data_IF_455671473096
#
_entry.id   IF_455671473096
#
_cell.length_a   1.000
_cell.length_b   1.000
_cell.length_c   1.000
_cell.angle_alpha   90.00
_cell.angle_beta   90.00
_cell.angle_gamma   90.00
#
_symmetry.space_group_name_H-M   'P 1'
#
loop_
_entity.id
_entity.type
_entity.pdbx_description
1 polymer ?
#
# COMPACT_ATOMS: atom_id res chain seq x y z
N UNK A 1 -14.08 6.69 56.80
CA UNK A 1 -14.87 7.33 57.18
C UNK A 1 -14.91 8.76 56.44
N UNK A 2 -16.01 9.07 55.46
CA UNK A 2 -16.74 9.91 55.34
C UNK A 2 -16.11 11.28 55.53
N UNK A 3 -16.40 12.41 54.77
CA UNK A 3 -17.82 13.05 54.25
C UNK A 3 -17.60 13.69 52.84
N UNK A 4 -18.79 13.45 52.31
CA UNK A 4 -18.77 14.54 50.94
C UNK A 4 -19.72 15.41 52.00
N UNK A 5 -19.58 16.81 50.71
CA UNK A 5 -20.54 17.92 50.90
C UNK A 5 -20.34 19.02 49.29
N UNK A 6 -20.42 19.18 48.05
CA UNK A 6 -22.16 19.32 48.00
C UNK A 6 -22.57 20.80 48.67
N UNK A 7 -22.58 21.83 47.16
CA UNK A 7 -23.24 23.28 46.98
C UNK A 7 -23.17 23.38 45.97
N UNK A 8 -24.18 23.26 44.37
CA UNK A 8 -25.54 23.57 44.73
C UNK A 8 -26.14 24.95 44.94
N UNK A 9 -26.04 25.79 44.21
CA UNK A 9 -26.63 27.42 44.18
C UNK A 9 -26.84 27.81 43.40
N UNK A 10 -27.75 27.94 42.15
CA UNK A 10 -29.36 28.48 41.82
C UNK A 10 -28.68 29.62 41.11
N UNK A 11 -29.40 30.61 40.59
CA UNK A 11 -31.08 29.92 39.45
C UNK A 11 -31.24 31.27 38.59
N UNK A 12 -32.02 31.17 37.76
CA UNK A 12 -33.05 32.14 37.65
C UNK A 12 -32.54 33.28 36.45
N UNK A 13 -32.84 34.63 35.93
CA UNK A 13 -34.13 34.17 34.79
C UNK A 13 -33.99 34.98 34.04
N UNK A 14 -34.74 35.02 32.63
CA UNK A 14 -35.44 35.36 31.72
C UNK A 14 -35.57 36.64 31.68
N UNK A 15 -35.60 36.89 30.18
CA UNK A 15 -36.28 37.93 29.11
C UNK A 15 -36.10 39.19 29.41
N UNK A 16 -36.08 39.99 27.91
CA UNK A 16 -36.67 39.79 26.73
C UNK A 16 -36.08 40.99 26.55
N UNK A 17 -36.39 41.38 24.97
CA UNK A 17 -35.91 42.31 23.70
C UNK A 17 -34.62 42.84 23.45
N UNK A 18 -33.99 43.48 22.42
CA UNK A 18 -34.69 43.84 21.37
C UNK A 18 -33.50 43.25 20.23
N UNK A 19 -33.94 42.57 19.26
CA UNK A 19 -34.02 43.14 17.46
C UNK A 19 -33.20 43.85 16.65
N UNK A 20 -33.01 43.64 15.76
CA UNK A 20 -32.65 44.79 14.79
C UNK A 20 -30.89 44.63 13.93
N UNK A 21 -30.37 43.42 13.63
CA UNK A 21 -29.58 43.81 12.48
C UNK A 21 -28.68 42.52 12.02
N UNK A 22 -28.74 42.48 10.75
CA UNK A 22 -28.43 42.96 9.76
C UNK A 22 -27.14 42.24 9.82
N UNK A 23 -26.39 41.30 9.27
CA UNK A 23 -26.24 40.85 7.63
C UNK A 23 -25.46 39.64 7.76
N UNK A 24 -24.80 38.95 6.44
CA UNK A 24 -23.83 38.26 5.91
C UNK A 24 -23.72 36.95 6.68
N UNK A 25 -24.56 36.04 6.38
CA UNK A 25 -23.86 34.45 5.99
C UNK A 25 -22.71 34.12 6.24
N UNK A 26 -23.15 33.01 7.09
CA UNK A 26 -22.48 31.85 7.96
C UNK A 26 -23.19 30.66 7.99
N UNK A 27 -22.73 29.93 6.97
CA UNK A 27 -23.04 28.23 7.17
C UNK A 27 -23.93 27.34 7.39
N UNK A 28 -23.78 26.30 6.97
CA UNK A 28 -24.59 25.05 7.45
C UNK A 28 -25.92 24.97 6.64
N UNK A 29 -27.07 24.21 6.44
CA UNK A 29 -26.82 23.48 5.57
C UNK A 29 -27.22 22.85 4.22
N UNK A 30 -26.64 21.86 3.28
CA UNK A 30 -26.70 21.58 2.18
C UNK A 30 -25.69 19.85 2.32
N UNK A 31 -26.79 19.02 2.89
CA UNK A 31 -26.59 17.64 2.07
C UNK A 31 -27.74 17.85 1.08
N UNK A 32 -26.89 17.83 -0.09
CA UNK A 32 -26.43 16.29 -0.42
C UNK A 32 -25.21 16.35 -2.12
N UNK A 33 -24.31 16.23 -0.61
CA UNK A 33 -22.64 15.92 -1.21
C UNK A 33 -21.91 14.15 -1.38
N UNK A 34 -22.80 13.52 -1.73
CA UNK A 34 -22.54 11.84 -1.54
C UNK A 34 -22.68 11.83 -3.26
N UNK A 35 -23.50 12.41 -3.99
CA UNK A 35 -23.56 11.98 -5.00
C UNK A 35 -22.36 12.38 -6.39
N UNK A 36 -21.75 13.39 -6.32
CA UNK A 36 -21.10 13.96 -7.13
C UNK A 36 -19.38 13.43 -7.34
N UNK A 37 -19.06 12.35 -5.97
CA UNK A 37 -17.50 12.34 -5.94
C UNK A 37 -17.58 10.68 -6.68
N UNK A 38 -18.56 10.05 -7.35
CA UNK A 38 -18.15 9.25 -8.12
C UNK A 38 -17.86 9.18 -9.54
N UNK A 39 -17.83 10.73 -10.21
CA UNK A 39 -17.54 10.71 -11.80
C UNK A 39 -16.33 11.54 -12.18
N UNK A 40 -15.68 11.96 -10.86
CA UNK A 40 -14.00 12.50 -11.95
C UNK A 40 -12.68 11.65 -11.68
N UNK A 41 -12.93 9.89 -11.40
CA UNK A 41 -11.93 9.30 -10.99
C UNK A 41 -11.43 8.63 -12.64
N UNK A 42 -12.08 8.68 -14.02
CA UNK A 42 -11.65 8.67 -15.18
C UNK A 42 -11.41 9.76 -16.32
N UNK A 43 -11.27 11.15 -15.59
CA UNK A 43 -10.85 12.58 -16.14
C UNK A 43 -9.66 12.48 -15.81
N UNK A 44 -8.94 12.11 -14.83
CA UNK A 44 -7.28 12.47 -14.40
C UNK A 44 -6.65 12.10 -15.70
N UNK A 45 -6.82 10.71 -16.12
CA UNK A 45 -6.45 10.35 -17.41
C UNK A 45 -6.14 10.72 -18.89
N UNK A 46 -7.18 11.61 -18.91
CA UNK A 46 -7.37 12.12 -20.20
C UNK A 46 -6.72 13.42 -19.60
N UNK A 47 -7.11 14.37 -19.02
CA UNK A 47 -6.16 15.51 -18.95
C UNK A 47 -4.49 15.54 -18.93
N UNK A 48 -4.01 14.04 -18.51
CA UNK A 48 -2.72 13.67 -18.55
C UNK A 48 -2.13 13.55 -19.72
N UNK A 49 -3.07 12.52 -20.85
CA UNK A 49 -2.83 12.72 -22.19
C UNK A 49 -3.14 14.35 -22.99
N UNK A 50 -3.50 15.07 -22.07
CA UNK A 50 -4.08 16.12 -23.15
C UNK A 50 -2.83 17.49 -22.55
N UNK A 51 -2.25 17.08 -21.48
CA UNK A 51 -1.70 17.94 -20.80
C UNK A 51 -0.36 17.97 -21.20
N UNK A 52 0.37 16.65 -21.72
CA UNK A 52 1.40 16.84 -22.23
C UNK A 52 1.74 17.54 -23.62
N UNK A 53 0.85 17.25 -24.64
CA UNK A 53 1.03 18.02 -25.60
C UNK A 53 1.03 19.68 -25.98
N UNK A 54 -0.02 19.83 -24.68
CA UNK A 54 0.38 21.77 -24.47
C UNK A 54 1.84 21.77 -23.90
N UNK A 55 2.81 20.88 -22.61
CA UNK A 55 3.70 21.33 -22.36
C UNK A 55 4.63 21.41 -23.57
N UNK A 56 4.88 20.28 -24.33
CA UNK A 56 5.58 19.65 -25.71
C UNK A 56 5.23 21.65 -26.62
N UNK A 57 4.54 21.74 -26.91
CA UNK A 57 3.85 22.50 -27.90
C UNK A 57 3.97 24.04 -27.06
N UNK A 58 4.10 24.41 -26.30
CA UNK A 58 4.83 25.71 -25.33
C UNK A 58 6.05 25.29 -25.41
N UNK A 59 6.96 24.60 -25.35
CA UNK A 59 8.53 24.57 -25.60
C UNK A 59 8.53 24.71 -26.62
N UNK A 60 7.75 24.21 -27.59
CA UNK A 60 8.47 23.86 -29.12
C UNK A 60 7.84 25.23 -29.37
N UNK A 61 7.03 26.49 -29.28
CA UNK A 61 6.50 28.12 -29.40
C UNK A 61 7.90 28.40 -29.29
N UNK A 62 8.71 28.29 -27.78
CA UNK A 62 9.31 29.52 -27.36
C UNK A 62 10.55 28.85 -27.92
N UNK A 63 11.16 27.99 -28.18
CA UNK A 63 12.35 27.34 -29.26
C UNK A 63 12.16 28.29 -30.51
N UNK A 64 10.80 28.01 -31.14
CA UNK A 64 10.55 28.83 -32.59
C UNK A 64 10.57 30.19 -32.99
N UNK A 65 10.63 30.58 -31.30
CA UNK A 65 10.43 32.08 -31.21
C UNK A 65 11.81 32.72 -30.61
N UNK A 66 12.71 31.95 -30.22
CA UNK A 66 14.12 32.36 -29.60
C UNK A 66 14.97 31.99 -30.53
N UNK A 67 15.19 31.49 -31.73
CA UNK A 67 16.16 30.90 -32.57
C UNK A 67 15.59 31.29 -33.89
N UNK A 68 15.75 32.47 -34.13
CA UNK A 68 16.48 33.29 -35.50
C UNK A 68 17.34 32.94 -36.12
N UNK A 69 17.25 32.62 -37.38
CA UNK A 69 18.03 32.39 -38.92
C UNK A 69 18.22 31.02 -39.01
N UNK A 70 18.35 29.81 -38.22
CA UNK A 70 18.43 28.54 -38.70
C UNK A 70 17.56 27.23 -38.30
N UNK A 71 17.04 27.10 -39.24
CA UNK A 71 15.61 25.90 -39.63
C UNK A 71 16.59 24.70 -38.71
N UNK A 72 17.51 24.19 -39.40
CA UNK A 72 18.19 23.46 -38.76
C UNK A 72 18.37 23.44 -37.27
N UNK A 73 18.98 24.27 -36.87
CA UNK A 73 19.28 23.83 -35.23
C UNK A 73 17.80 24.18 -34.01
N UNK A 74 16.62 24.97 -34.63
CA UNK A 74 15.61 24.63 -34.12
C UNK A 74 14.99 23.06 -34.19
N UNK A 75 15.33 22.20 -35.44
CA UNK A 75 14.58 21.36 -35.38
C UNK A 75 15.52 20.20 -34.69
N UNK A 76 17.10 20.02 -34.72
CA UNK A 76 17.64 19.43 -33.88
C UNK A 76 17.71 19.56 -32.17
N UNK A 77 18.07 20.61 -32.01
CA UNK A 77 17.09 21.51 -30.45
C UNK A 77 16.36 20.58 -30.11
N UNK A 78 14.99 20.97 -30.89
CA UNK A 78 13.60 20.03 -30.46
C UNK A 78 13.27 19.01 -30.61
N UNK A 79 14.42 17.57 -31.29
CA UNK A 79 14.84 16.35 -31.36
C UNK A 79 15.19 15.99 -30.09
N UNK A 80 16.59 16.84 -29.91
CA UNK A 80 17.26 16.38 -28.48
C UNK A 80 16.80 16.55 -27.34
N UNK A 81 15.68 17.70 -26.83
CA UNK A 81 15.22 18.04 -25.90
C UNK A 81 13.15 16.96 -25.75
N UNK A 82 13.10 16.16 -26.90
CA UNK A 82 12.24 15.60 -27.22
C UNK A 82 12.32 13.84 -27.07
N UNK A 83 13.63 13.90 -27.24
CA UNK A 83 14.53 12.28 -27.04
C UNK A 83 15.06 12.66 -25.61
N UNK A 84 15.47 13.65 -24.58
CA UNK A 84 15.42 13.47 -23.51
C UNK A 84 14.32 13.73 -22.58
N UNK A 85 13.39 14.48 -22.66
CA UNK A 85 12.12 14.17 -22.31
C UNK A 85 11.61 12.69 -22.16
N UNK A 86 11.55 11.59 -23.38
CA UNK A 86 11.25 10.88 -23.73
C UNK A 86 12.07 9.74 -22.59
N UNK A 87 13.15 9.89 -22.48
CA UNK A 87 13.88 9.50 -21.65
C UNK A 87 13.69 9.22 -20.54
N UNK A 88 13.28 10.45 -19.88
CA UNK A 88 13.12 10.97 -18.94
C UNK A 88 12.00 10.62 -18.07
N UNK A 89 10.79 10.29 -19.54
CA UNK A 89 9.27 9.83 -19.06
C UNK A 89 9.48 8.16 -18.78
N UNK A 90 10.07 7.65 -20.04
CA UNK A 90 10.87 6.02 -19.39
C UNK A 90 10.93 5.61 -18.21
N UNK A 91 12.22 6.65 -17.76
CA UNK A 91 13.15 6.13 -16.53
C UNK A 91 11.96 6.88 -15.32
N UNK A 92 10.96 7.54 -15.59
CA UNK A 92 10.03 7.83 -14.48
C UNK A 92 9.47 6.58 -14.38
N UNK A 93 8.62 5.85 -16.01
CA UNK A 93 7.42 5.05 -16.04
C UNK A 93 8.17 3.65 -15.26
N UNK A 94 9.57 3.67 -15.64
CA UNK A 94 10.06 2.35 -14.62
C UNK A 94 10.23 2.22 -13.37
N UNK A 95 10.83 3.62 -12.92
CA UNK A 95 10.70 3.33 -11.32
C UNK A 95 9.24 3.55 -10.65
N UNK A 96 8.67 4.14 -11.33
CA UNK A 96 6.91 4.02 -11.10
C UNK A 96 6.56 2.56 -11.06
N UNK A 97 6.84 1.72 -12.02
CA UNK A 97 6.36 0.52 -11.87
C UNK A 97 6.83 -0.38 -11.00
N UNK A 98 8.39 0.08 -10.95
CA UNK A 98 9.36 -0.81 -10.12
C UNK A 98 8.37 -0.37 -8.42
N UNK A 99 7.61 0.93 -8.14
CA UNK A 99 7.48 1.00 -6.80
C UNK A 99 6.10 0.49 -6.90
N UNK A 100 5.13 0.83 -7.99
CA UNK A 100 3.47 0.17 -8.05
C UNK A 100 3.61 -1.35 -8.22
N UNK A 101 4.81 -2.06 -7.90
CA UNK A 101 4.77 -3.75 -7.81
C UNK A 101 4.70 -3.18 -6.11
N UNK A 102 4.92 -2.31 -5.50
CA UNK A 102 4.58 -2.67 -4.14
C UNK A 102 2.93 -1.96 -3.58
N UNK A 103 2.64 -1.53 -4.80
CA UNK A 103 1.07 -1.14 -4.43
C UNK A 103 0.22 -1.78 -5.07
N UNK A 104 0.51 -2.67 -5.90
CA UNK A 104 -1.00 -3.34 -6.50
C UNK A 104 -1.64 -4.20 -5.06
N UNK A 105 -2.65 -4.46 -5.25
CA UNK A 105 -3.69 -4.81 -4.39
C UNK A 105 -3.31 -5.96 -3.75
N UNK A 106 -3.12 -6.14 -2.46
CA UNK A 106 -2.49 -7.23 -1.79
C UNK A 106 -3.10 -9.24 -2.75
N UNK A 107 -2.01 -9.24 -3.05
CA UNK A 107 -3.03 -10.83 -3.08
C UNK A 107 -3.78 -11.51 -2.21
N UNK A 108 -4.18 -12.74 -2.71
CA UNK A 108 -4.83 -13.06 -1.60
C UNK A 108 -4.01 -13.69 -0.84
N UNK A 109 -4.09 -13.88 0.57
CA UNK A 109 -3.17 -14.25 1.69
C UNK A 109 -2.58 -15.90 1.31
N UNK A 110 -2.96 -16.70 0.52
CA UNK A 110 -2.28 -17.82 -0.12
C UNK A 110 -1.75 -17.41 -0.69
N UNK A 111 -1.34 -16.38 -1.88
CA UNK A 111 -0.86 -16.24 -2.81
C UNK A 111 0.50 -15.62 -2.50
N UNK A 112 0.15 -14.38 -1.30
CA UNK A 112 1.59 -13.95 -0.68
C UNK A 112 2.21 -14.52 -0.34
N UNK A 113 1.81 -16.10 0.25
CA UNK A 113 2.35 -16.74 1.59
C UNK A 113 3.61 -17.96 0.24
N UNK A 114 2.36 -18.40 -0.45
CA UNK A 114 3.67 -18.94 -1.66
C UNK A 114 4.39 -18.73 -2.58
N UNK A 115 4.26 -17.21 -2.67
CA UNK A 115 5.48 -16.44 -3.26
C UNK A 115 6.81 -16.19 -2.53
N UNK A 116 5.98 -15.78 -1.11
CA UNK A 116 7.37 -15.35 0.07
C UNK A 116 7.73 -16.81 0.03
N UNK A 117 7.20 -18.06 0.01
CA UNK A 117 8.48 -19.48 0.06
C UNK A 117 9.05 -19.93 -0.93
N UNK A 118 8.39 -19.32 -2.40
CA UNK A 118 9.48 -19.36 -3.10
C UNK A 118 10.55 -18.52 -3.16
N UNK A 119 10.81 -17.49 -2.53
CA UNK A 119 11.53 -16.43 -2.20
C UNK A 119 13.09 -16.98 -1.41
N UNK A 120 12.42 -17.28 -0.26
CA UNK A 120 12.84 -18.19 0.77
C UNK A 120 13.84 -19.12 0.16
N UNK A 121 12.86 -20.51 -0.72
CA UNK A 121 13.92 -21.44 -1.53
C UNK A 121 15.08 -20.82 -2.59
N UNK A 122 14.78 -19.70 -3.33
CA UNK A 122 15.32 -19.20 -4.43
C UNK A 122 16.87 -18.51 -3.38
N UNK A 123 16.36 -17.83 -1.74
CA UNK A 123 17.69 -17.21 -1.46
C UNK A 123 18.89 -18.03 -0.65
N UNK A 124 17.83 -18.98 -0.14
CA UNK A 124 18.92 -19.99 0.48
C UNK A 124 19.78 -20.83 -0.69
N UNK A 125 18.80 -21.46 -1.59
CA UNK A 125 19.67 -21.83 -2.73
C UNK A 125 20.91 -21.19 -3.52
N UNK A 126 21.02 -19.75 -3.58
CA UNK A 126 21.81 -18.77 -4.04
C UNK A 126 22.88 -18.84 -2.65
N UNK A 127 22.53 -18.68 -1.67
CA UNK A 127 23.42 -18.56 -0.16
C UNK A 127 24.72 -20.03 -0.45
N UNK A 128 24.32 -21.26 -0.64
CA UNK A 128 24.66 -22.49 -0.71
C UNK A 128 25.05 -22.68 -1.84
N UNK A 129 25.00 -22.25 -3.29
CA UNK A 129 25.66 -22.18 -4.24
C UNK A 129 27.27 -21.43 -4.11
N UNK A 130 27.04 -20.37 -3.67
CA UNK A 130 28.32 -19.36 -3.12
C UNK A 130 29.12 -20.41 -2.26
N UNK A 131 28.37 -20.70 -1.29
CA UNK A 131 29.33 -21.15 0.04
C UNK A 131 29.83 -22.03 -0.55
N UNK A 132 29.33 -23.50 -1.77
CA UNK A 132 30.25 -24.22 -2.67
C UNK A 132 31.32 -23.92 -3.99
N UNK A 133 30.70 -22.78 -3.70
CA UNK A 133 31.89 -21.74 -4.94
C UNK A 133 33.17 -21.77 -3.89
N UNK A 134 33.00 -21.16 -2.64
CA UNK A 134 34.13 -20.99 -2.13
C UNK A 134 34.83 -22.18 -1.33
N UNK A 135 34.29 -23.28 -1.01
CA UNK A 135 34.51 -24.49 -1.11
C UNK A 135 35.57 -25.15 -2.19
N UNK A 136 35.18 -25.00 -3.15
CA UNK A 136 35.52 -25.38 -4.42
C UNK A 136 36.67 -24.76 -5.12
N UNK A 137 36.99 -23.62 -4.14
CA UNK A 137 38.28 -23.05 -4.08
C UNK A 137 38.12 -22.02 -5.57
N UNK A 138 37.11 -21.38 -5.97
CA UNK A 138 36.31 -21.04 -7.31
C UNK A 138 36.22 -19.16 -6.93
N UNK A 139 36.29 -19.03 -5.39
CA UNK A 139 35.89 -17.97 -4.94
C UNK A 139 37.04 -17.64 -3.79
N UNK A 140 37.65 -16.65 -3.14
CA UNK A 140 37.90 -16.54 -2.18
C UNK A 140 37.34 -16.14 -1.22
N UNK A 141 37.39 -16.75 0.39
CA UNK A 141 36.44 -16.72 1.56
C UNK A 141 36.02 -15.49 1.92
N UNK A 142 36.42 -14.41 1.45
CA UNK A 142 36.60 -13.15 1.88
C UNK A 142 35.26 -12.49 1.18
N UNK A 143 35.91 -13.15 -0.48
CA UNK A 143 34.67 -12.41 -1.54
C UNK A 143 33.10 -13.79 -1.16
N UNK A 144 32.87 -14.50 -0.83
CA UNK A 144 31.66 -15.16 -0.63
C UNK A 144 31.58 -14.98 0.38
N UNK A 145 31.93 -13.87 1.35
CA UNK A 145 31.15 -13.61 2.55
C UNK A 145 30.80 -12.26 2.02
N UNK A 146 31.22 -11.30 1.68
CA UNK A 146 30.78 -9.72 0.70
C UNK A 146 29.02 -10.30 0.34
N UNK A 147 29.57 -11.31 -0.82
CA UNK A 147 28.43 -11.99 -1.77
C UNK A 147 26.99 -12.72 -0.88
N UNK A 148 27.57 -13.21 0.23
CA UNK A 148 26.11 -14.17 0.88
C UNK A 148 25.82 -12.98 2.26
N UNK A 149 26.12 -12.32 2.47
CA UNK A 149 25.93 -11.39 3.35
C UNK A 149 24.45 -10.48 3.08
N UNK A 150 24.14 -9.84 1.50
CA UNK A 150 23.33 -9.18 1.09
C UNK A 150 21.97 -10.00 0.85
N UNK A 151 22.10 -11.15 0.84
CA UNK A 151 21.59 -12.33 0.68
C UNK A 151 21.02 -13.32 2.26
N UNK A 152 21.46 -13.27 3.01
CA UNK A 152 21.42 -13.26 4.38
C UNK A 152 20.29 -12.19 5.03
N UNK A 153 20.87 -11.62 4.59
CA UNK A 153 20.04 -10.27 5.64
C UNK A 153 18.40 -10.38 4.49
N UNK A 154 18.49 -10.72 3.32
CA UNK A 154 17.28 -10.52 2.75
C UNK A 154 17.13 -12.06 2.83
N UNK A 155 17.28 -13.29 2.93
CA UNK A 155 16.95 -14.15 3.84
C UNK A 155 15.58 -13.80 5.20
N UNK A 156 16.61 -13.45 6.34
CA UNK A 156 16.23 -12.95 7.36
C UNK A 156 15.03 -12.49 7.23
N UNK A 157 14.44 -11.45 6.50
CA UNK A 157 13.54 -10.05 5.66
C UNK A 157 12.88 -11.39 5.59
N UNK A 158 12.68 -11.98 4.63
CA UNK A 158 11.93 -12.85 4.12
C UNK A 158 11.03 -14.13 4.74
N UNK A 159 11.97 -14.32 5.93
CA UNK A 159 11.44 -15.31 6.99
C UNK A 159 10.76 -14.39 7.92
N UNK A 160 10.97 -13.34 8.38
CA UNK A 160 10.29 -12.58 9.01
C UNK A 160 8.87 -11.99 8.47
N UNK A 161 8.48 -11.51 7.33
CA UNK A 161 7.28 -11.56 6.24
C UNK A 161 6.30 -12.96 6.01
N UNK A 162 6.73 -14.20 6.38
CA UNK A 162 6.13 -15.49 6.31
C UNK A 162 5.43 -15.43 7.90
N UNK A 163 6.18 -15.29 8.88
CA UNK A 163 6.01 -15.53 10.46
C UNK A 163 4.77 -14.56 10.29
N UNK A 164 5.00 -13.34 9.99
CA UNK A 164 4.28 -12.12 9.68
C UNK A 164 2.52 -12.91 8.96
N UNK A 165 2.86 -13.11 7.87
CA UNK A 165 1.70 -13.80 6.95
C UNK A 165 1.26 -14.88 7.66
N UNK A 166 1.82 -16.17 8.12
CA UNK A 166 1.36 -17.43 8.69
C UNK A 166 0.33 -16.58 10.06
N UNK A 167 0.67 -15.46 10.76
CA UNK A 167 -0.09 -15.15 11.79
C UNK A 167 -1.25 -14.11 11.21
N UNK A 168 -1.47 -13.75 10.75
CA UNK A 168 -2.70 -13.39 9.53
C UNK A 168 -3.44 -14.36 8.88
N UNK A 169 -2.71 -15.43 8.56
CA UNK A 169 -3.53 -16.56 8.21
C UNK A 169 -4.66 -17.48 8.89
N UNK A 170 -4.28 -17.08 10.10
CA UNK A 170 -4.43 -17.98 11.23
C UNK A 170 -6.32 -17.58 11.24
N UNK A 171 -7.17 -18.74 10.82
CA UNK A 171 -9.18 -17.88 10.59
C UNK A 171 -8.71 -17.80 11.89
N UNK A 172 -9.30 -15.99 12.13
CA UNK A 172 -10.17 -15.36 13.27
C UNK A 172 -11.12 -16.68 14.22
N UNK A 173 -11.72 -17.06 12.96
CA UNK A 173 -13.17 -18.25 13.01
C UNK A 173 -13.32 -19.46 13.76
N UNK A 174 -11.27 -19.95 14.45
CA UNK A 174 -11.11 -20.83 15.42
C UNK A 174 -10.62 -20.57 16.79
N UNK A 175 -10.70 -18.78 16.52
CA UNK A 175 -10.74 -18.07 17.89
C UNK A 175 -11.51 -17.46 18.43
N UNK A 176 -12.57 -17.05 17.50
CA UNK A 176 -13.78 -17.32 18.20
C UNK A 176 -14.68 -18.31 18.85
N UNK A 177 -14.35 -19.29 19.00
CA UNK A 177 -15.38 -20.64 19.79
C UNK A 177 -14.30 -20.22 21.45
N UNK A 178 -14.96 -20.64 21.88
CA UNK A 178 -14.12 -20.34 23.07
C UNK A 178 -13.45 -21.52 23.54
N UNK A 179 -12.88 -21.73 24.21
CA UNK A 179 -12.09 -22.90 24.46
C UNK A 179 -13.37 -24.30 25.32
N UNK A 180 -14.31 -23.54 25.70
CA UNK A 180 -14.99 -24.52 26.57
C UNK A 180 -15.80 -25.15 25.81
N UNK A 181 -16.59 -23.76 24.70
CA UNK A 181 -17.70 -24.61 22.83
C UNK A 181 -16.69 -25.32 22.00
N UNK A 182 -15.36 -25.51 22.01
CA UNK A 182 -14.25 -25.80 21.66
C UNK A 182 -14.89 -28.35 22.22
N UNK A 183 -14.40 -27.83 23.57
CA UNK A 183 -14.57 -28.95 24.19
C UNK A 183 -15.92 -29.41 24.24
N UNK A 184 -17.10 -28.71 24.41
CA UNK A 184 -18.06 -28.83 23.83
C UNK A 184 -18.86 -29.77 23.02
N UNK A 185 -18.37 -29.51 21.37
CA UNK A 185 -18.34 -30.11 20.41
C UNK A 185 -17.33 -31.28 20.19
N UNK A 186 -16.71 -31.33 20.41
CA UNK A 186 -15.60 -32.68 20.67
C UNK A 186 -16.67 -33.74 22.02
N UNK A 187 -16.98 -33.32 23.08
CA UNK A 187 -17.82 -34.30 23.72
C UNK A 187 -18.81 -34.68 22.96
N UNK A 188 -19.44 -33.88 22.27
CA UNK A 188 -21.21 -34.23 21.93
C UNK A 188 -20.99 -34.88 20.12
N UNK A 189 -19.81 -34.97 19.52
CA UNK A 189 -19.36 -35.85 18.31
C UNK A 189 -18.90 -37.10 18.89
N UNK A 190 -18.02 -37.24 19.95
CA UNK A 190 -17.91 -38.66 20.59
C UNK A 190 -19.18 -39.24 21.06
N UNK A 191 -19.81 -38.76 21.94
CA UNK A 191 -20.96 -38.92 22.95
C UNK A 191 -21.82 -39.82 21.35
N UNK A 192 -22.31 -39.25 20.17
CA UNK A 192 -22.87 -39.41 18.85
C UNK A 192 -22.09 -40.34 17.99
N UNK A 193 -20.64 -40.48 18.31
CA UNK A 193 -19.95 -42.17 18.05
C UNK A 193 -20.22 -43.20 18.75
N UNK A 194 -20.19 -43.41 20.30
CA UNK A 194 -20.16 -43.85 21.01
C UNK A 194 -21.86 -44.36 21.15
N UNK A 195 -22.40 -43.81 20.67
CA UNK A 195 -24.13 -43.79 21.12
C UNK A 195 -24.61 -44.39 19.39
N UNK A 196 -23.74 -44.70 18.43
CA UNK A 196 -23.78 -45.33 17.07
C UNK A 196 -23.06 -46.54 16.99
N UNK A 197 -22.08 -46.42 18.01
CA UNK A 197 -21.35 -47.95 18.21
C UNK A 197 -22.55 -49.29 19.12
N UNK A 198 -22.99 -48.48 20.06
CA UNK A 198 -23.70 -49.36 20.91
C UNK A 198 -25.15 -49.40 21.07
N UNK A 199 -25.73 -48.55 19.89
CA UNK A 199 -27.21 -48.86 19.34
C UNK A 199 -27.66 -49.64 18.06
N UNK A 200 -26.72 -50.22 17.63
CA UNK A 200 -26.96 -51.34 16.64
C UNK A 200 -27.33 -52.67 17.00
#
# INVERSE_FOLDING_TARGET
MASKTKSKSDKSDKSDRSKADSSASKSLAAEPSSAAKKLSMKKGLRLLRLGLPLVMGVGYAAVFLTVGKSTYAAVFAGLVAGAAGFLLALLFGAIALLVGQVEGAPPPPDERLEDLERDKRLLLRSIREIELDVQLGKLEADEGNELTEPLRRRAVQVLREIDEARLLDKPSDEAALSPDERVEREIEAEIRRRVAMYGG
#
